data_IF_591558639160
#
_entry.id   IF_591558639160
#
_cell.length_a   1.000
_cell.length_b   1.000
_cell.length_c   1.000
_cell.angle_alpha   90.00
_cell.angle_beta   90.00
_cell.angle_gamma   90.00
#
_symmetry.space_group_name_H-M   'P 1'
#
loop_
_entity.id
_entity.type
_entity.pdbx_description
1 polymer ?
#
# COMPACT_ATOMS: atom_id res chain seq x y z
N UNK A 1 -12.67 19.23 -8.97
CA UNK A 1 -12.88 17.36 -8.70
C UNK A 1 -13.78 16.78 -7.94
N UNK A 2 -14.34 17.26 -6.82
CA UNK A 2 -15.99 16.83 -5.98
C UNK A 2 -16.87 17.03 -7.09
N UNK A 3 -17.12 18.21 -7.61
CA UNK A 3 -18.45 18.07 -8.22
C UNK A 3 -18.19 17.87 -10.40
N UNK A 4 -17.18 17.55 -10.23
CA UNK A 4 -17.16 16.41 -11.67
C UNK A 4 -16.60 17.87 -12.59
N UNK A 5 -16.67 18.58 -12.21
CA UNK A 5 -16.35 19.94 -13.27
C UNK A 5 -14.84 20.00 -12.93
N UNK A 6 -13.85 19.87 -13.53
CA UNK A 6 -12.52 19.89 -13.92
C UNK A 6 -11.65 20.61 -14.58
N UNK A 7 -11.92 22.14 -15.03
CA UNK A 7 -11.18 23.35 -15.80
C UNK A 7 -10.09 23.48 -16.18
N UNK A 8 -9.63 24.14 -16.92
CA UNK A 8 -8.41 24.12 -17.43
C UNK A 8 -7.56 25.10 -16.33
N UNK A 9 -8.16 25.90 -15.78
CA UNK A 9 -7.46 26.16 -14.38
C UNK A 9 -7.39 25.45 -13.56
N UNK A 10 -8.15 24.30 -13.12
CA UNK A 10 -7.85 23.21 -12.09
C UNK A 10 -6.55 22.32 -12.41
N UNK A 11 -6.29 21.59 -13.62
CA UNK A 11 -5.26 21.36 -13.97
C UNK A 11 -4.12 22.22 -14.10
N UNK A 12 -4.09 23.65 -14.30
CA UNK A 12 -2.97 24.33 -14.19
C UNK A 12 -2.47 24.13 -12.71
N UNK A 13 -3.70 24.23 -11.79
CA UNK A 13 -3.12 24.18 -9.98
C UNK A 13 -2.69 23.03 -10.14
N UNK A 14 -3.29 21.75 -10.44
CA UNK A 14 -2.59 20.40 -10.38
C UNK A 14 -1.29 20.28 -10.96
N UNK A 15 -0.78 20.94 -12.28
CA UNK A 15 0.33 20.92 -12.52
C UNK A 15 1.74 21.15 -11.71
N UNK A 16 1.28 22.32 -11.00
CA UNK A 16 2.39 22.70 -10.32
C UNK A 16 2.47 21.73 -8.75
N UNK A 17 2.04 20.69 -8.75
CA UNK A 17 1.95 19.25 -8.41
C UNK A 17 2.37 18.39 -8.85
N UNK A 18 3.01 18.45 -10.22
CA UNK A 18 3.60 17.42 -10.38
C UNK A 18 5.14 17.15 -10.93
N UNK A 19 5.58 15.76 -10.42
CA UNK A 19 7.00 15.23 -10.02
C UNK A 19 8.12 16.37 -11.13
N UNK A 20 7.97 17.10 -12.22
CA UNK A 20 8.56 17.33 -13.38
C UNK A 20 8.74 18.74 -12.96
N UNK A 21 7.52 19.71 -12.72
CA UNK A 21 7.43 21.07 -12.13
C UNK A 21 7.72 21.52 -10.74
N UNK A 22 9.18 22.28 -11.15
CA UNK A 22 10.31 22.29 -10.00
C UNK A 22 10.04 23.65 -8.90
N UNK A 23 9.91 23.66 -7.75
CA UNK A 23 10.02 23.74 -6.64
C UNK A 23 9.42 22.79 -5.57
N UNK A 24 8.30 21.99 -5.52
CA UNK A 24 8.00 20.95 -4.18
C UNK A 24 9.21 19.52 -4.83
N UNK A 25 10.03 19.75 -3.41
CA UNK A 25 10.92 18.99 -3.93
C UNK A 25 10.59 17.36 -3.96
N UNK A 26 11.43 16.40 -4.99
CA UNK A 26 11.23 15.08 -4.93
C UNK A 26 12.17 14.69 -3.38
N UNK A 27 12.65 15.31 -2.70
CA UNK A 27 13.32 15.14 -1.84
C UNK A 27 11.68 15.18 -0.47
N UNK A 28 11.03 16.42 -0.56
CA UNK A 28 9.68 16.02 0.73
C UNK A 28 8.82 15.22 -0.02
N UNK A 29 9.00 14.49 -0.49
CA UNK A 29 7.95 13.04 -0.80
C UNK A 29 9.08 12.13 -1.14
N UNK A 30 10.28 12.02 -0.72
CA UNK A 30 11.09 11.12 -0.65
C UNK A 30 10.64 9.54 0.12
N UNK A 31 9.88 10.39 1.24
CA UNK A 31 9.40 8.79 2.16
C UNK A 31 8.12 8.48 1.77
N UNK A 32 7.56 8.80 1.02
CA UNK A 32 6.15 9.26 0.48
C UNK A 32 5.79 7.50 -0.40
N UNK A 33 4.55 7.26 0.21
CA UNK A 33 4.56 6.12 -0.38
C UNK A 33 3.80 6.45 -1.76
N UNK A 34 3.79 5.58 -2.98
CA UNK A 34 3.51 5.41 -4.55
C UNK A 34 2.29 5.13 -4.69
N UNK A 35 0.96 5.73 -4.94
CA UNK A 35 0.31 5.10 -5.39
C UNK A 35 -0.37 4.77 -6.54
N UNK A 36 -0.11 3.61 -7.09
CA UNK A 36 -0.57 3.35 -9.07
C UNK A 36 -0.96 2.73 -8.93
N UNK A 37 -1.68 2.76 -10.26
CA UNK A 37 -2.69 1.58 -10.80
C UNK A 37 -2.24 0.03 -10.70
N UNK A 38 -1.68 -0.29 -11.98
CA UNK A 38 -1.34 -1.86 -12.14
C UNK A 38 -0.35 -2.33 -11.13
N UNK A 39 -0.93 -3.84 -10.69
CA UNK A 39 0.21 -4.82 -10.02
C UNK A 39 1.16 -4.80 -10.26
N UNK A 40 1.62 -4.98 -11.47
CA UNK A 40 3.12 -5.11 -12.16
C UNK A 40 3.82 -3.83 -12.26
N UNK A 41 3.58 -2.63 -12.17
CA UNK A 41 4.27 -1.10 -11.96
C UNK A 41 4.58 -0.96 -10.09
N UNK A 42 3.63 -1.49 -9.18
CA UNK A 42 3.72 -1.69 -8.51
C UNK A 42 5.06 -2.58 -8.14
N UNK A 43 5.02 -4.09 -8.64
CA UNK A 43 5.58 -4.86 -7.74
C UNK A 43 6.91 -4.31 -8.63
N UNK A 44 7.66 -3.76 -10.04
CA UNK A 44 8.83 -3.41 -10.84
C UNK A 44 9.48 -2.20 -9.79
N UNK A 45 8.18 -1.14 -9.52
CA UNK A 45 9.05 -0.17 -8.45
C UNK A 45 9.34 -0.34 -7.27
N UNK A 46 8.82 -1.22 -6.43
CA UNK A 46 9.29 -1.93 -4.97
C UNK A 46 10.50 -2.99 -5.57
N UNK A 47 10.57 -3.13 -6.24
CA UNK A 47 12.00 -3.99 -6.74
C UNK A 47 12.96 -3.08 -7.13
N UNK A 48 13.12 -2.08 -7.80
CA UNK A 48 14.00 -1.32 -8.12
C UNK A 48 14.06 -0.43 -6.84
N UNK A 49 13.37 0.20 -5.91
CA UNK A 49 13.63 0.44 -4.64
C UNK A 49 14.81 -0.26 -3.85
N UNK A 50 14.36 -1.87 -3.93
CA UNK A 50 14.94 -3.04 -3.29
C UNK A 50 16.45 -2.65 -3.17
N UNK A 51 16.18 -2.80 -4.58
CA UNK A 51 17.45 -2.68 -5.57
C UNK A 51 18.63 -1.84 -5.28
N UNK A 52 18.18 -0.35 -5.19
CA UNK A 52 18.71 0.54 -4.75
C UNK A 52 19.41 0.91 -3.24
N UNK A 53 19.25 0.00 -2.26
CA UNK A 53 19.63 -0.04 -1.16
C UNK A 53 20.39 -0.89 -0.96
N UNK A 54 21.76 -1.52 -2.19
CA UNK A 54 22.62 -1.90 -1.90
C UNK A 54 22.65 -2.80 -1.09
N UNK A 55 21.67 -3.56 -0.27
CA UNK A 55 21.74 -4.57 0.59
C UNK A 55 21.59 -5.93 0.10
N UNK A 56 22.27 -7.08 0.74
CA UNK A 56 21.11 -8.43 0.71
C UNK A 56 20.22 -8.29 0.61
N UNK A 57 19.51 -9.13 -0.58
CA UNK A 57 17.91 -9.67 -0.17
C UNK A 57 17.29 -10.71 -0.62
N UNK A 58 16.92 -11.13 1.17
CA UNK A 58 16.80 -11.90 1.10
C UNK A 58 14.56 -12.53 0.35
N UNK A 59 15.09 -13.94 -0.35
CA UNK A 59 13.58 -13.64 -0.58
C UNK A 59 13.06 -15.33 0.21
N UNK A 60 11.96 -15.09 0.48
CA UNK A 60 11.29 -15.66 1.86
C UNK A 60 10.18 -16.38 1.28
N UNK A 61 9.99 -17.64 1.53
CA UNK A 61 9.03 -18.70 0.56
C UNK A 61 7.91 -19.06 2.05
N UNK A 62 7.03 -18.79 1.71
CA UNK A 62 5.71 -19.35 2.72
C UNK A 62 5.58 -20.45 2.81
N UNK A 63 5.11 -21.28 3.38
CA UNK A 63 4.88 -22.69 3.94
C UNK A 63 3.49 -22.95 3.63
N UNK A 64 3.18 -23.97 2.35
CA UNK A 64 1.50 -23.94 2.41
C UNK A 64 1.09 -25.61 2.61
N UNK A 65 -0.22 -25.68 3.23
CA UNK A 65 -0.64 -26.66 3.05
C UNK A 65 -1.85 -26.52 1.93
N UNK A 66 -2.47 -28.07 1.48
CA UNK A 66 -3.50 -28.26 0.63
C UNK A 66 -2.81 -27.88 -1.25
N UNK A 67 -1.35 -28.20 -1.34
CA UNK A 67 -0.67 -28.20 -2.62
C UNK A 67 -0.59 -27.34 -3.37
N UNK A 68 -0.33 -27.09 -4.64
CA UNK A 68 -1.11 -26.22 -6.16
C UNK A 68 -1.70 -24.92 -5.69
N UNK A 69 -2.89 -25.47 -4.95
CA UNK A 69 -4.65 -24.69 -4.93
C UNK A 69 -3.77 -23.35 -4.04
N UNK A 70 -3.46 -24.05 -2.92
CA UNK A 70 -2.64 -22.92 -1.66
C UNK A 70 -1.84 -22.24 -1.98
N UNK A 71 -0.48 -22.57 -2.96
CA UNK A 71 0.50 -21.94 -3.55
C UNK A 71 0.86 -20.87 -4.48
N UNK A 72 -0.69 -21.17 -5.18
CA UNK A 72 -1.14 -20.08 -6.20
C UNK A 72 -2.07 -19.07 -5.90
N UNK A 73 -2.67 -19.55 -4.86
CA UNK A 73 -3.47 -18.46 -4.54
C UNK A 73 -3.24 -17.13 -4.47
N UNK A 74 -4.24 -16.47 -4.56
CA UNK A 74 -3.86 -14.85 -4.76
C UNK A 74 -4.17 -14.44 -3.22
N UNK A 75 -3.16 -13.41 -2.42
CA UNK A 75 -2.40 -12.91 -1.65
C UNK A 75 -4.17 -12.30 -0.95
N UNK A 76 -4.89 -11.63 -1.73
CA UNK A 76 -5.85 -11.70 -0.80
C UNK A 76 -6.97 -12.52 -0.23
N UNK A 77 -7.33 -14.04 -1.22
CA UNK A 77 -7.91 -15.14 -0.43
C UNK A 77 -6.90 -15.53 0.52
N UNK A 78 -5.40 -15.52 0.61
CA UNK A 78 -5.07 -15.54 1.66
C UNK A 78 -4.35 -14.78 2.76
N UNK A 79 -5.70 -13.47 2.86
CA UNK A 79 -5.87 -12.58 3.95
C UNK A 79 -4.40 -11.44 3.82
N UNK A 80 -4.30 -11.30 2.42
CA UNK A 80 -2.86 -10.52 2.89
C UNK A 80 -1.56 -11.03 3.13
N UNK A 81 -1.27 -12.29 3.24
CA UNK A 81 -0.36 -13.29 3.41
C UNK A 81 0.63 -13.50 1.88
N UNK A 82 1.36 -12.96 1.29
CA UNK A 82 2.32 -12.99 0.07
C UNK A 82 2.89 -14.69 0.05
N UNK A 83 2.40 -15.52 -1.10
CA UNK A 83 3.45 -16.50 -1.31
C UNK A 83 4.95 -16.40 -1.72
N UNK A 84 5.56 -14.91 -1.89
CA UNK A 84 6.71 -15.23 -1.93
C UNK A 84 6.70 -13.79 -1.51
N UNK A 85 7.96 -13.48 -0.26
CA UNK A 85 8.13 -11.89 0.20
C UNK A 85 9.49 -11.71 -0.18
N UNK A 86 10.21 -10.68 -0.42
CA UNK A 86 11.46 -10.28 -1.03
C UNK A 86 11.59 -9.05 0.24
N UNK A 87 12.77 -9.16 0.99
CA UNK A 87 13.07 -8.02 1.91
C UNK A 87 14.36 -7.80 1.71
N UNK A 88 14.89 -6.53 2.82
CA UNK A 88 16.22 -6.19 2.63
C UNK A 88 16.18 -5.48 4.01
N UNK A 89 17.42 -5.26 4.63
CA UNK A 89 17.34 -4.08 5.70
C UNK A 89 17.54 -3.01 5.06
N UNK A 90 16.94 -1.82 5.58
CA UNK A 90 16.16 -0.53 5.21
C UNK A 90 14.68 -0.63 4.37
N UNK A 91 14.33 -1.95 3.89
CA UNK A 91 13.20 -2.23 3.14
C UNK A 91 11.79 -1.34 3.97
N UNK A 92 11.02 -0.65 3.09
CA UNK A 92 9.63 -0.08 3.36
C UNK A 92 8.75 -1.64 2.90
N UNK A 93 7.90 -1.54 4.40
CA UNK A 93 6.74 -2.24 4.08
C UNK A 93 5.91 -1.49 4.85
N UNK A 94 4.91 -2.61 4.49
CA UNK A 94 3.59 -2.50 5.42
C UNK A 94 2.73 -3.57 5.98
N UNK A 95 2.21 -3.72 7.20
CA UNK A 95 1.46 -4.60 8.02
C UNK A 95 0.19 -5.38 6.82
N UNK A 96 -0.11 -6.34 7.06
CA UNK A 96 -1.12 -6.55 5.84
C UNK A 96 -2.50 -7.00 7.24
N UNK A 97 -2.82 -7.00 8.47
CA UNK A 97 -3.26 -7.55 9.28
C UNK A 97 -3.44 -6.83 10.80
N UNK A 98 -4.69 -6.62 11.04
CA UNK A 98 -4.34 -5.88 12.54
C UNK A 98 -4.05 -6.78 13.42
N UNK A 99 -2.63 -6.47 14.23
CA UNK A 99 -1.90 -7.25 14.60
C UNK A 99 -1.92 -6.59 16.27
N UNK A 100 -1.95 -4.84 16.79
CA UNK A 100 -2.54 -4.23 17.76
C UNK A 100 -2.81 -3.16 17.19
N UNK A 101 -4.19 -2.62 17.39
CA UNK A 101 -4.91 -1.77 17.06
C UNK A 101 -4.79 -0.58 18.07
N UNK A 102 -4.71 -0.68 19.56
CA UNK A 102 -4.65 0.37 20.52
C UNK A 102 -3.33 0.95 20.48
N UNK A 103 -2.57 0.44 19.55
CA UNK A 103 -1.02 1.33 20.03
C UNK A 103 -0.29 1.48 18.29
N UNK A 104 -1.45 1.64 17.31
CA UNK A 104 -1.37 1.78 15.97
C UNK A 104 -0.10 0.54 15.21
N UNK A 105 -0.73 -0.67 15.28
CA UNK A 105 -0.31 -1.76 14.57
C UNK A 105 -1.80 -2.36 13.79
N UNK A 106 -1.89 -1.79 12.45
CA UNK A 106 -3.11 -1.87 12.35
C UNK A 106 -2.96 -2.50 10.61
N UNK A 107 -3.56 -3.12 9.81
CA UNK A 107 -3.34 -3.28 8.47
C UNK A 107 -3.21 -1.98 7.75
N UNK A 108 -2.29 -1.49 7.46
CA UNK A 108 -1.82 -0.16 6.64
C UNK A 108 -0.65 0.01 7.33
N UNK A 109 -0.31 -0.21 8.68
CA UNK A 109 0.74 0.35 8.97
C UNK A 109 2.09 0.35 8.40
N UNK A 110 2.82 1.29 7.83
CA UNK A 110 3.81 1.54 6.98
C UNK A 110 5.73 1.23 8.42
N UNK A 111 6.04 0.27 7.93
CA UNK A 111 7.52 0.78 8.89
C UNK A 111 8.37 0.49 7.92
N UNK A 112 9.88 0.20 8.67
CA UNK A 112 11.41 0.34 8.12
C UNK A 112 12.23 -0.73 8.27
N UNK A 113 12.10 -1.85 7.76
CA UNK A 113 12.78 -3.21 8.18
C UNK A 113 14.03 -2.97 8.65
N UNK A 114 14.38 -3.20 10.43
CA UNK A 114 15.46 -3.09 10.72
C UNK A 114 16.65 -3.75 10.26
N UNK A 115 16.32 -5.59 10.74
CA UNK A 115 16.78 -6.60 10.95
C UNK A 115 15.70 -7.65 10.38
N UNK A 116 16.08 -9.01 9.97
CA UNK A 116 15.36 -10.23 9.34
C UNK A 116 16.01 -11.32 10.47
N UNK A 117 15.43 -12.13 11.68
CA UNK A 117 16.34 -12.92 12.40
C UNK A 117 15.81 -14.39 11.73
N UNK A 118 16.36 -14.93 11.55
CA UNK A 118 16.74 -16.70 11.70
C UNK A 118 17.23 -17.57 12.21
N UNK A 119 16.45 -18.65 12.28
CA UNK A 119 17.07 -20.08 13.21
C UNK A 119 18.15 -20.19 12.81
N UNK A 120 19.49 -20.10 13.74
CA UNK A 120 21.07 -20.50 13.24
C UNK A 120 21.29 -21.20 12.10
N UNK A 121 20.40 -22.35 12.18
CA UNK A 121 20.75 -23.17 10.60
C UNK A 121 20.05 -22.59 9.76
N UNK A 122 18.96 -21.57 9.55
CA UNK A 122 18.14 -21.27 8.85
C UNK A 122 18.40 -20.07 8.08
N UNK A 123 18.75 -20.05 6.96
CA UNK A 123 18.95 -18.75 5.86
C UNK A 123 17.49 -19.07 4.49
N UNK A 124 17.52 -17.56 3.95
CA UNK A 124 16.64 -17.33 2.78
C UNK A 124 16.77 -18.66 1.94
N UNK A 125 16.00 -19.70 1.72
CA UNK A 125 14.46 -18.58 1.47
C UNK A 125 13.24 -19.33 2.72
N UNK A 126 13.69 -20.01 3.68
CA UNK A 126 13.12 -20.61 5.17
C UNK A 126 12.22 -19.13 5.34
N UNK A 127 11.02 -19.14 6.51
CA UNK A 127 11.02 -18.15 6.82
C UNK A 127 11.85 -17.69 8.19
N UNK A 128 11.82 -16.83 8.85
CA UNK A 128 11.98 -15.77 9.57
C UNK A 128 11.81 -16.24 11.06
N UNK A 129 12.14 -16.36 12.40
CA UNK A 129 11.79 -16.20 13.49
C UNK A 129 10.88 -15.18 13.42
N UNK A 130 11.61 -13.56 13.45
CA UNK A 130 11.20 -12.73 13.28
C UNK A 130 11.97 -11.58 12.62
N UNK A 131 10.59 -10.34 11.95
CA UNK A 131 11.12 -9.53 11.15
C UNK A 131 11.47 -8.44 12.46
N UNK A 132 12.35 -7.65 12.32
CA UNK A 132 12.46 -6.36 13.46
C UNK A 132 12.19 -5.17 12.71
N UNK A 133 10.76 -4.55 12.96
CA UNK A 133 10.11 -3.53 11.88
C UNK A 133 10.59 -1.69 13.03
N UNK A 134 10.70 -0.61 12.56
CA UNK A 134 10.62 0.48 13.14
C UNK A 134 9.37 0.89 12.66
N UNK A 135 8.49 0.75 12.90
CA UNK A 135 6.58 1.29 12.16
C UNK A 135 6.60 3.18 13.02
N UNK A 136 6.44 3.60 11.86
CA UNK A 136 5.94 5.44 11.95
C UNK A 136 5.11 5.70 13.08
N UNK A 137 3.99 5.30 13.02
CA UNK A 137 3.26 5.58 13.98
C UNK A 137 2.70 4.71 15.26
N UNK A 138 3.56 4.09 15.63
CA UNK A 138 3.78 2.86 16.60
C UNK A 138 4.26 3.67 17.86
N UNK A 139 3.35 3.52 19.26
CA UNK A 139 3.07 4.11 20.09
C UNK A 139 3.66 3.05 21.52
N UNK A 140 3.56 1.94 21.28
CA UNK A 140 3.12 0.75 22.26
C UNK A 140 5.00 0.19 22.73
N UNK A 141 4.63 -0.84 23.32
CA UNK A 141 6.39 -1.65 24.22
C UNK A 141 6.80 -1.56 22.89
N UNK A 142 8.43 -0.95 22.61
CA UNK A 142 9.36 -1.75 21.36
C UNK A 142 10.56 -2.60 22.29
N UNK A 143 11.40 -2.85 21.62
CA UNK A 143 13.10 -3.13 21.58
C UNK A 143 13.60 -1.47 21.55
N UNK A 144 14.23 -1.19 21.89
CA UNK A 144 14.53 -0.04 22.06
C UNK A 144 15.85 -0.51 21.54
N UNK A 145 17.09 0.22 20.19
CA UNK A 145 18.15 0.41 20.43
C UNK A 145 18.68 0.98 21.01
N UNK A 146 20.46 1.40 21.06
CA UNK A 146 21.00 2.26 21.59
C UNK A 146 20.98 4.00 20.71
N UNK A 147 20.60 3.53 18.88
CA UNK A 147 20.39 5.37 18.37
C UNK A 147 18.99 5.30 19.04
N UNK A 148 17.83 4.78 19.61
CA UNK A 148 16.53 4.85 20.18
C UNK A 148 15.47 4.32 18.91
N UNK A 149 15.89 3.78 18.31
CA UNK A 149 14.66 3.14 17.73
C UNK A 149 13.82 2.74 18.01
N UNK A 150 13.12 2.40 17.52
CA UNK A 150 11.94 1.41 18.27
C UNK A 150 11.20 0.29 17.23
N UNK A 151 11.79 -0.72 17.38
CA UNK A 151 11.69 -1.84 16.57
C UNK A 151 10.57 -2.84 17.60
N UNK A 152 9.66 -3.30 16.33
CA UNK A 152 8.58 -4.40 16.79
C UNK A 152 9.02 -5.58 15.86
N UNK A 153 9.09 -6.53 16.54
CA UNK A 153 9.33 -8.54 15.96
C UNK A 153 8.04 -8.75 15.58
N UNK A 154 8.05 -8.75 14.09
CA UNK A 154 6.73 -9.17 13.47
C UNK A 154 7.36 -10.18 13.04
N UNK A 155 6.35 -11.97 13.72
CA UNK A 155 6.94 -12.97 13.20
C UNK A 155 5.37 -13.81 12.18
N UNK A 156 6.05 -14.71 11.51
CA UNK A 156 4.89 -15.53 10.58
C UNK A 156 3.99 -15.69 11.47
N UNK A 157 2.76 -15.40 10.64
CA UNK A 157 1.34 -16.23 11.39
C UNK A 157 0.57 -16.83 10.18
N UNK A 158 -0.47 -18.35 10.70
CA UNK A 158 -0.66 -18.93 9.28
C UNK A 158 -2.21 -18.63 9.47
N UNK A 159 -2.90 -18.49 7.93
CA UNK A 159 -4.00 -18.01 8.08
C UNK A 159 -4.88 -19.49 7.19
N UNK A 160 -5.59 -20.03 7.46
CA UNK A 160 -6.34 -20.78 6.84
C UNK A 160 -7.68 -20.93 6.14
N UNK A 161 -7.92 -21.49 5.17
CA UNK A 161 -9.58 -21.15 4.28
C UNK A 161 -9.89 -22.62 3.74
N UNK A 162 -10.91 -22.90 3.26
CA UNK A 162 -11.66 -23.43 2.81
C UNK A 162 -10.97 -23.71 1.21
N UNK A 163 -10.17 -24.36 0.27
CA UNK A 163 -10.43 -24.52 -1.02
C UNK A 163 -11.75 -25.32 -1.66
N UNK A 164 -11.36 -25.32 -3.01
CA UNK A 164 -12.35 -26.10 -3.54
C UNK A 164 -12.53 -27.42 -3.29
N UNK A 165 -10.84 -28.08 -2.96
CA UNK A 165 -10.82 -29.65 -2.68
C UNK A 165 -10.38 -30.10 -1.55
N UNK A 166 -9.68 -29.21 -0.67
CA UNK A 166 -8.71 -29.11 0.42
C UNK A 166 -9.18 -27.97 1.19
N UNK A 167 -8.73 -28.33 2.58
CA UNK A 167 -8.31 -26.79 3.54
C UNK A 167 -6.98 -26.69 2.81
N UNK A 168 -7.09 -25.74 2.55
CA UNK A 168 -5.57 -24.89 2.51
C UNK A 168 -5.05 -23.48 3.81
N UNK A 169 -3.60 -23.86 3.78
CA UNK A 169 -3.03 -23.24 5.00
C UNK A 169 -2.19 -22.02 4.45
N UNK A 170 -1.51 -20.95 4.40
CA UNK A 170 -0.46 -20.44 4.26
C UNK A 170 0.16 -19.64 6.03
N UNK A 171 1.32 -19.85 5.52
CA UNK A 171 2.11 -19.48 7.14
C UNK A 171 3.25 -18.01 5.89
N UNK A 172 3.20 -17.33 6.16
CA UNK A 172 4.21 -16.30 6.17
C UNK A 172 4.07 -14.91 7.23
N UNK A 173 5.28 -14.02 7.27
CA UNK A 173 5.07 -12.99 7.86
C UNK A 173 4.25 -12.15 7.37
N UNK A 174 3.07 -11.17 8.05
CA UNK A 174 1.78 -10.81 7.49
C UNK A 174 2.45 -9.20 6.92
N UNK A 175 3.07 -9.20 6.33
CA UNK A 175 3.77 -7.71 5.57
C UNK A 175 4.00 -7.75 4.17
N UNK A 176 3.91 -6.74 3.41
CA UNK A 176 4.82 -6.39 1.83
C UNK A 176 5.01 -5.30 1.58
N UNK A 177 5.89 -5.53 0.76
CA UNK A 177 6.97 -4.19 0.20
C UNK A 177 5.78 -3.08 0.11
N UNK A 178 6.40 -1.56 0.38
CA UNK A 178 5.07 -0.61 0.64
C UNK A 178 6.16 1.34 0.04
N UNK A 179 7.14 0.64 -1.08
CA UNK A 179 7.04 1.89 -1.32
C UNK A 179 6.00 2.76 -2.34
N UNK A 180 5.42 1.02 -3.27
CA UNK A 180 4.43 1.66 -4.09
C UNK A 180 3.72 0.68 -3.09
N UNK A 181 2.01 1.02 -3.58
CA UNK A 181 0.95 0.06 -3.59
C UNK A 181 -0.05 0.34 -4.36
N UNK A 182 -1.01 -0.27 -4.68
CA UNK A 182 -2.00 -0.13 -5.60
C UNK A 182 -3.12 0.65 -5.27
N UNK A 183 -4.14 1.60 -6.06
CA UNK A 183 -5.55 2.18 -5.21
C UNK A 183 -6.11 1.01 -4.91
N UNK A 184 -6.58 -0.09 -5.12
CA UNK A 184 -7.43 -0.83 -4.22
C UNK A 184 -6.54 -1.36 -3.13
N UNK A 185 -5.44 -1.57 -2.55
CA UNK A 185 -4.93 -1.55 -1.59
C UNK A 185 -4.56 -0.57 -0.80
N UNK A 186 -4.87 0.31 -0.88
CA UNK A 186 -4.78 1.73 -0.84
C UNK A 186 -6.23 2.12 -0.02
N UNK A 187 -7.42 1.48 -0.32
CA UNK A 187 -8.71 1.80 0.09
C UNK A 187 -8.82 1.52 1.83
N UNK A 188 -9.30 2.57 1.96
CA UNK A 188 -9.30 2.38 3.22
C UNK A 188 -8.26 3.16 4.25
N UNK A 189 -7.26 2.91 3.76
CA UNK A 189 -5.94 4.03 4.43
C UNK A 189 -5.82 5.67 4.43
N UNK A 190 -5.80 5.88 5.53
CA UNK A 190 -5.12 7.85 5.30
C UNK A 190 -3.87 7.72 5.87
N UNK A 191 -3.27 8.32 4.75
CA UNK A 191 -2.05 8.78 4.03
C UNK A 191 -1.68 10.05 4.60
N UNK A 192 -0.15 10.51 4.99
CA UNK A 192 -0.40 11.84 5.07
C UNK A 192 0.55 12.74 3.88
N UNK A 193 1.06 12.00 3.25
CA UNK A 193 1.80 12.23 2.46
C UNK A 193 1.72 11.12 0.81
N UNK A 194 1.36 11.16 -0.72
CA UNK A 194 1.48 10.04 -1.23
C UNK A 194 1.82 11.02 -2.60
N UNK A 195 2.65 9.90 -3.50
CA UNK A 195 3.09 9.98 -4.50
C UNK A 195 1.61 8.90 -6.14
N UNK A 196 0.71 10.10 -6.47
CA UNK A 196 -0.41 8.91 -6.92
C UNK A 196 0.17 9.67 -8.38
N UNK A 197 0.01 7.84 -9.14
CA UNK A 197 0.45 7.85 -10.59
C UNK A 197 -1.17 7.26 -10.89
N UNK A 198 -2.17 8.28 -12.18
CA UNK A 198 -3.17 8.01 -12.27
C UNK A 198 -3.14 7.41 -13.80
N UNK A 199 -2.35 6.89 -14.25
CA UNK A 199 -2.24 6.71 -15.36
C UNK A 199 -1.99 7.21 -16.38
N UNK A 200 -2.65 5.97 -17.54
CA UNK A 200 -2.18 6.76 -19.02
C UNK A 200 -4.10 6.50 -19.30
N UNK A 201 -4.56 5.51 -18.64
CA UNK A 201 -6.02 5.00 -18.75
C UNK A 201 -6.93 4.86 -17.14
N UNK A 202 -8.30 5.05 -16.85
CA UNK A 202 -8.59 4.30 -15.89
C UNK A 202 -9.70 2.79 -16.63
N UNK A 203 -8.93 1.62 -15.98
CA UNK A 203 -10.01 0.12 -16.11
C UNK A 203 -11.00 0.19 -15.19
N UNK A 204 -11.30 0.94 -14.01
CA UNK A 204 -12.60 1.38 -13.17
C UNK A 204 -12.99 2.53 -12.88
N UNK A 205 -14.04 3.21 -12.74
CA UNK A 205 -14.32 3.90 -12.25
C UNK A 205 -13.84 4.61 -11.02
N UNK A 206 -13.74 5.86 -10.69
CA UNK A 206 -13.48 6.51 -9.91
C UNK A 206 -12.40 5.95 -8.92
N UNK A 207 -11.61 5.38 -9.28
CA UNK A 207 -10.49 4.76 -8.82
C UNK A 207 -9.45 5.72 -8.91
N UNK A 208 -8.92 6.85 -9.77
CA UNK A 208 -7.96 8.08 -9.36
C UNK A 208 -8.76 8.93 -8.00
N UNK A 209 -10.13 8.96 -8.40
CA UNK A 209 -10.57 9.93 -6.96
C UNK A 209 -10.52 8.94 -5.61
N UNK A 210 -10.17 7.60 -5.52
CA UNK A 210 -10.21 6.71 -4.47
C UNK A 210 -9.20 7.17 -4.28
N UNK A 211 -7.80 7.22 -5.30
CA UNK A 211 -5.96 7.65 -4.92
C UNK A 211 -6.03 8.75 -3.94
N UNK A 212 -6.72 10.09 -4.87
CA UNK A 212 -6.85 11.18 -3.94
C UNK A 212 -7.40 11.46 -3.00
N UNK A 213 -8.41 11.47 -2.48
CA UNK A 213 -8.77 11.00 -0.98
C UNK A 213 -8.20 10.15 -0.08
N UNK A 214 -7.27 9.31 -0.48
CA UNK A 214 -6.17 9.37 0.71
C UNK A 214 -5.44 9.99 1.34
N UNK A 215 -5.45 10.61 0.18
CA UNK A 215 -4.43 12.23 1.08
C UNK A 215 -5.64 13.47 2.03
N UNK A 216 -4.74 13.82 2.96
CA UNK A 216 -6.28 14.77 3.76
C UNK A 216 -5.70 16.38 2.69
N UNK A 217 -4.69 16.69 2.53
CA UNK A 217 -4.57 17.60 1.79
C UNK A 217 -4.01 18.09 0.56
N UNK A 218 -4.15 18.55 -0.22
CA UNK A 218 -3.74 18.83 -1.59
C UNK A 218 -2.11 19.02 -2.13
N UNK A 219 -1.80 19.45 -0.88
CA UNK A 219 -0.40 19.82 -0.73
C UNK A 219 0.38 18.77 -0.30
N UNK A 220 0.09 18.05 -0.21
CA UNK A 220 0.81 16.58 0.84
C UNK A 220 0.26 15.31 -0.91
N UNK A 221 -0.31 15.89 -2.05
CA UNK A 221 -0.36 15.22 -3.02
C UNK A 221 0.50 16.07 -3.79
N UNK A 222 1.58 14.39 -4.31
CA UNK A 222 2.76 14.64 -5.58
C UNK A 222 1.99 13.91 -6.36
N UNK A 223 1.85 14.43 -7.96
CA UNK A 223 1.35 13.51 -9.63
C UNK A 223 2.74 13.21 -10.28
N UNK A 224 2.20 12.05 -10.48
CA UNK A 224 3.02 11.96 -11.54
C UNK A 224 2.16 12.32 -13.21
N UNK A 225 3.37 12.58 -13.83
CA UNK A 225 2.76 13.59 -15.30
C UNK A 225 1.28 13.04 -15.46
N UNK A 226 0.53 13.54 -16.04
CA UNK A 226 -0.50 13.36 -16.55
C UNK A 226 -1.56 14.51 -17.63
N UNK A 227 -1.90 14.02 -19.03
CA UNK A 227 -2.68 15.12 -20.13
C UNK A 227 -4.09 15.49 -18.84
N UNK A 228 -4.35 17.17 -20.02
CA UNK A 228 -5.44 17.61 -19.60
C UNK A 228 -6.65 16.56 -19.89
N UNK A 229 -6.27 15.67 -21.35
CA UNK A 229 -7.37 14.71 -21.24
C UNK A 229 -7.41 13.37 -20.44
N UNK A 230 -6.51 13.10 -19.75
CA UNK A 230 -6.38 12.52 -19.03
C UNK A 230 -7.98 12.67 -17.76
N UNK A 231 -7.35 14.08 -17.72
CA UNK A 231 -8.19 14.35 -16.16
C UNK A 231 -9.73 14.82 -16.77
N UNK A 232 -9.90 15.01 -18.23
CA UNK A 232 -11.52 15.46 -19.08
C UNK A 232 -11.93 13.74 -19.04
N UNK A 233 -11.06 13.00 -19.03
CA UNK A 233 -11.63 11.67 -19.12
C UNK A 233 -12.31 11.19 -17.57
N UNK A 234 -11.92 11.52 -16.50
CA UNK A 234 -12.52 11.16 -15.31
C UNK A 234 -14.19 11.78 -14.89
N UNK A 235 -14.18 12.29 -16.52
CA UNK A 235 -15.56 12.87 -16.34
C UNK A 235 -16.85 12.30 -16.73
N UNK A 236 -16.20 11.19 -17.58
CA UNK A 236 -17.21 9.80 -18.67
C UNK A 236 -17.60 8.80 -18.22
N UNK A 237 -17.40 8.90 -16.80
CA UNK A 237 -17.40 7.65 -16.22
C UNK A 237 -19.51 8.04 -15.51
N UNK A 238 -20.30 7.33 -15.68
CA UNK A 238 -21.51 7.09 -15.54
C UNK A 238 -22.04 6.64 -13.87
N UNK A 239 -20.80 6.27 -13.29
CA UNK A 239 -20.31 5.61 -12.03
C UNK A 239 -20.42 7.08 -10.55
N UNK A 240 -19.83 7.93 -11.73
CA UNK A 240 -19.56 9.80 -10.42
C UNK A 240 -21.20 10.11 -10.51
N UNK A 241 -21.71 10.10 -11.70
CA UNK A 241 -23.25 10.75 -11.07
C UNK A 241 -24.56 9.65 -10.39
N UNK A 242 -24.05 8.19 -10.51
CA UNK A 242 -24.43 7.18 -9.64
C UNK A 242 -24.17 7.31 -8.36
N UNK A 243 -22.88 8.06 -8.09
CA UNK A 243 -22.35 8.14 -6.81
C UNK A 243 -22.56 9.49 -5.99
N UNK A 244 -23.41 10.62 -6.89
CA UNK A 244 -23.83 11.40 -6.41
C UNK A 244 -25.31 11.52 -6.11
N UNK A 245 -26.22 10.47 -6.67
CA UNK A 245 -27.55 10.75 -6.38
C UNK A 245 -27.66 9.50 -5.19
N UNK A 246 -26.61 8.41 -4.91
CA UNK A 246 -26.79 7.96 -4.04
C UNK A 246 -26.29 8.75 -2.38
N UNK A 247 -25.39 9.20 -2.74
CA UNK A 247 -24.76 9.85 -1.76
C UNK A 247 -26.05 11.21 -1.31
N UNK A 248 -26.85 11.57 -2.22
CA UNK A 248 -28.05 12.62 -2.22
C UNK A 248 -29.14 11.79 -1.80
N UNK A 249 -29.61 10.29 -2.01
CA UNK A 249 -30.51 9.81 -1.25
C UNK A 249 -30.13 9.53 0.00
N UNK A 250 -29.23 9.16 0.20
CA UNK A 250 -28.64 8.72 1.73
C UNK A 250 -28.73 10.10 2.50
N UNK A 251 -28.30 10.94 1.86
CA UNK A 251 -29.16 12.32 2.94
C UNK A 251 -30.45 13.10 2.87
N UNK A 252 -31.24 12.87 1.99
CA UNK A 252 -32.72 13.02 2.04
C UNK A 252 -33.25 11.39 2.83
N UNK A 253 -32.46 10.58 3.11
CA UNK A 253 -33.05 9.73 4.04
C UNK A 253 -32.84 10.27 5.64
N UNK A 254 -31.22 10.95 5.82
CA UNK A 254 -31.13 11.27 7.05
C UNK A 254 -31.49 12.52 7.55
N UNK A 255 -32.33 13.46 6.58
CA UNK A 255 -33.07 14.48 6.98
C UNK A 255 -34.45 14.75 7.06
N UNK A 256 -34.86 13.08 6.89
CA UNK A 256 -35.97 12.58 7.16
C UNK A 256 -36.42 12.08 8.57
N UNK A 257 -35.97 12.04 9.58
CA UNK A 257 -35.78 12.30 10.96
C UNK A 257 -35.74 13.10 11.83
#
# INVERSE_FOLDING_TARGET
MRDGESTLDDWKELTTQFSNGTNITSAEFSDAICIMYRKSDVAEFNVNKLKSLNCPVALIKAIHTGGKEASKADPELAKGLEAQLLLARGARVMLRINLWTEVGLVNGSLGTVQEIIFEENQSPPSLPIAVLIEFDNYYGPAIVTEEGKRLVPVSPIRYSWEGKKVTCSRLQVPICLAWAITIHKSQGLTLQKAVIDIGKKEYAAGQSFVAISRVCALKDILFSPFSFERLQRIKSLKRLEERIEEESRLMTLQNSH
#
